data_IF_730058955921
#
_entry.id   IF_730058955921
#
_cell.length_a   1.000
_cell.length_b   1.000
_cell.length_c   1.000
_cell.angle_alpha   90.00
_cell.angle_beta   90.00
_cell.angle_gamma   90.00
#
_symmetry.space_group_name_H-M   'P 1'
#
loop_
_entity.id
_entity.type
_entity.pdbx_description
1 polymer ?
#
# COMPACT_ATOMS: atom_id res chain seq x y z
N UNK A 1 9.77 4.19 8.11
CA UNK A 1 9.43 3.33 8.50
C UNK A 1 9.88 2.88 10.05
N UNK A 2 9.02 2.76 10.89
CA UNK A 2 9.16 2.42 12.49
C UNK A 2 9.26 0.60 12.46
N UNK A 3 9.11 0.03 11.32
CA UNK A 3 8.96 -1.75 11.58
C UNK A 3 7.33 -2.10 11.82
N UNK A 4 6.37 -0.86 12.28
CA UNK A 4 5.20 -1.41 12.80
C UNK A 4 4.11 -2.32 11.33
N UNK A 5 3.26 -2.98 11.39
CA UNK A 5 2.13 -3.79 10.70
C UNK A 5 1.54 -2.21 10.40
N UNK A 6 1.14 -2.53 9.11
CA UNK A 6 0.12 -1.79 8.62
C UNK A 6 -1.40 -2.45 8.99
N UNK A 7 -2.36 -1.26 9.81
CA UNK A 7 -3.46 -1.67 10.09
C UNK A 7 -4.27 -1.66 9.01
N UNK A 8 -5.13 -2.77 9.35
CA UNK A 8 -6.49 -3.78 8.59
C UNK A 8 -7.52 -2.32 8.78
N UNK A 9 -8.01 -2.14 7.04
CA UNK A 9 -8.73 -1.45 6.86
C UNK A 9 -7.91 -0.46 6.11
N UNK A 10 -6.64 0.06 6.44
CA UNK A 10 -6.17 1.31 5.39
C UNK A 10 -6.14 1.12 3.72
N UNK A 11 -6.31 2.49 3.25
CA UNK A 11 -6.98 2.37 1.94
C UNK A 11 -5.75 2.42 1.64
N UNK A 12 -5.49 1.71 -0.11
CA UNK A 12 -4.35 1.48 -0.74
C UNK A 12 -4.69 2.48 -2.15
N UNK A 13 -3.63 3.13 -2.37
CA UNK A 13 -4.26 4.33 -3.58
C UNK A 13 -2.87 4.36 -4.62
N UNK A 14 -3.42 4.73 -5.80
CA UNK A 14 -2.35 4.89 -6.78
C UNK A 14 -1.95 6.20 -6.75
N UNK A 15 -0.68 6.67 -7.59
CA UNK A 15 -0.07 7.73 -7.75
C UNK A 15 -0.59 8.84 -8.38
N UNK A 16 -2.11 8.50 -8.52
CA UNK A 16 -3.03 9.60 -8.90
C UNK A 16 -4.15 10.20 -7.33
N UNK A 17 -4.21 8.97 -6.07
CA UNK A 17 -4.95 8.77 -5.57
C UNK A 17 -6.51 8.43 -5.23
N UNK A 18 -6.40 6.95 -6.49
CA UNK A 18 -7.91 6.69 -6.98
C UNK A 18 -6.90 5.62 -6.34
N UNK A 19 -8.59 5.00 -5.19
CA UNK A 19 -8.46 3.61 -3.85
C UNK A 19 -8.29 2.97 -5.16
N UNK A 20 -7.53 1.77 -5.08
CA UNK A 20 -7.03 0.95 -5.73
C UNK A 20 -7.47 -0.92 -5.48
N UNK A 21 -6.99 -0.64 -3.79
CA UNK A 21 -6.76 -1.91 -2.96
C UNK A 21 -7.22 -1.09 -1.50
N UNK A 22 -7.15 -2.15 -0.16
CA UNK A 22 -7.14 -2.17 0.97
C UNK A 22 -5.77 -2.89 1.61
N UNK A 23 -5.67 -2.88 2.71
CA UNK A 23 -4.64 -3.43 3.85
C UNK A 23 -5.66 -4.18 4.39
N UNK A 24 -5.59 -5.93 4.17
CA UNK A 24 -6.03 -6.70 4.88
C UNK A 24 -5.48 -7.45 6.16
N UNK A 25 -6.01 -8.51 6.55
CA UNK A 25 -5.34 -8.86 8.28
C UNK A 25 -3.84 -9.52 7.84
N UNK A 26 -3.19 -9.44 9.04
CA UNK A 26 -2.01 -9.95 8.42
C UNK A 26 -0.91 -8.60 7.68
N UNK A 27 -1.39 -7.48 7.56
CA UNK A 27 -0.60 -6.26 6.68
C UNK A 27 0.00 -6.51 5.08
N UNK A 28 -1.02 -7.65 4.86
CA UNK A 28 -1.27 -8.16 3.27
C UNK A 28 -2.33 -6.92 2.55
N UNK A 29 -1.78 -6.57 1.10
CA UNK A 29 -2.70 -5.62 0.18
C UNK A 29 -2.76 -6.46 -0.21
N UNK A 30 -4.47 -6.24 -0.75
CA UNK A 30 -5.37 -6.49 -1.85
C UNK A 30 -5.23 -5.55 -2.33
N UNK A 31 -4.59 -5.29 -4.27
CA UNK A 31 -5.26 -4.20 -4.63
C UNK A 31 -5.59 -4.97 -5.95
N UNK A 32 -6.71 -3.87 -7.02
CA UNK A 32 -7.43 -4.20 -8.22
C UNK A 32 -7.19 -3.14 -9.07
N UNK A 33 -6.79 -3.87 -9.94
CA UNK A 33 -5.50 -3.00 -11.27
C UNK A 33 -5.52 -3.92 -12.37
N UNK A 34 -5.45 -3.11 -13.89
CA UNK A 34 -5.38 -3.48 -14.49
C UNK A 34 -3.73 -4.00 -14.98
N UNK A 35 -2.75 -3.18 -14.69
CA UNK A 35 -1.27 -3.12 -14.30
C UNK A 35 -0.89 -3.05 -13.35
N UNK A 36 0.40 -3.92 -13.02
CA UNK A 36 1.35 -3.68 -12.12
C UNK A 36 1.69 -2.43 -11.40
N UNK A 37 1.36 -1.39 -10.66
CA UNK A 37 1.85 -0.12 -10.66
C UNK A 37 3.24 -0.01 -9.67
N UNK A 38 3.86 0.32 -10.02
CA UNK A 38 5.19 0.67 -9.78
C UNK A 38 4.97 0.82 -8.09
N UNK A 39 4.94 1.91 -7.77
CA UNK A 39 4.41 1.80 -6.60
C UNK A 39 2.63 2.25 -6.00
N UNK A 40 2.59 2.23 -4.48
CA UNK A 40 1.37 2.24 -4.04
C UNK A 40 1.27 3.29 -3.56
N UNK A 41 0.12 4.07 -2.75
CA UNK A 41 0.35 4.58 -1.55
C UNK A 41 -0.80 4.26 -0.25
N UNK A 42 -0.62 4.05 0.99
CA UNK A 42 -1.47 4.11 2.01
C UNK A 42 -1.52 5.17 2.84
N UNK A 43 -2.97 4.65 3.22
CA UNK A 43 -3.32 6.24 3.70
C UNK A 43 -3.36 5.46 5.21
N UNK A 44 -2.45 5.83 6.10
CA UNK A 44 -2.49 5.83 7.36
C UNK A 44 -3.36 6.45 8.22
N UNK A 45 -3.46 7.91 7.89
CA UNK A 45 -4.51 8.54 8.33
C UNK A 45 -5.10 9.79 7.36
N UNK A 46 -6.00 9.02 7.01
CA UNK A 46 -7.33 10.08 6.22
C UNK A 46 -7.57 11.43 6.65
N UNK A 47 -7.61 11.93 8.08
CA UNK A 47 -7.87 12.71 8.59
C UNK A 47 -6.82 13.98 8.97
N UNK A 48 -5.40 13.50 8.36
CA UNK A 48 -4.40 14.27 9.34
C UNK A 48 -3.61 14.48 7.53
N UNK A 49 -4.14 13.34 6.09
CA UNK A 49 -3.65 13.49 4.76
C UNK A 49 -2.24 12.44 5.32
N UNK A 50 -2.03 11.74 6.31
CA UNK A 50 -0.55 10.64 6.68
C UNK A 50 -1.04 9.89 5.64
N UNK A 51 0.16 9.56 4.35
CA UNK A 51 0.44 8.36 3.75
C UNK A 51 1.97 7.72 4.21
N UNK A 52 2.27 6.46 3.09
CA UNK A 52 3.40 6.25 3.22
C UNK A 52 3.22 5.69 2.07
N UNK A 53 4.80 5.24 1.35
CA UNK A 53 4.56 4.93 0.12
C UNK A 53 5.32 3.51 0.40
N UNK A 54 4.78 2.24 -0.76
CA UNK A 54 5.36 1.30 -0.85
C UNK A 54 6.06 1.09 -2.73
N UNK A 55 6.65 0.58 -2.72
CA UNK A 55 7.42 0.78 -4.16
C UNK A 55 7.72 -0.50 -4.41
N UNK A 56 6.85 -1.13 -5.90
CA UNK A 56 7.25 -2.98 -5.96
C UNK A 56 8.30 -2.82 -7.26
N UNK A 57 8.92 -1.81 -8.08
CA UNK A 57 9.36 -1.91 -9.25
C UNK A 57 8.45 -2.41 -10.65
N UNK A 58 8.67 -3.75 -10.86
CA UNK A 58 8.57 -3.68 -12.53
C UNK A 58 7.43 -5.06 -12.14
N UNK A 59 7.41 -5.68 -11.44
CA UNK A 59 6.98 -6.97 -10.65
C UNK A 59 6.47 -7.07 -9.19
N UNK A 60 5.67 -7.78 -8.58
CA UNK A 60 5.43 -7.84 -7.67
C UNK A 60 6.38 -9.27 -6.87
N UNK A 61 7.08 -9.67 -6.12
CA UNK A 61 7.20 -10.46 -5.64
C UNK A 61 6.50 -10.72 -4.14
N UNK A 62 5.65 -11.53 -4.38
CA UNK A 62 4.83 -12.16 -3.16
C UNK A 62 5.46 -12.65 -2.17
N UNK A 63 6.72 -13.34 -2.53
CA UNK A 63 7.95 -13.77 -1.60
C UNK A 63 8.53 -12.89 -0.65
N UNK A 64 8.52 -11.57 -0.93
CA UNK A 64 9.54 -10.44 -0.18
C UNK A 64 8.15 -10.02 0.52
N UNK A 65 8.38 -9.01 1.72
CA UNK A 65 7.57 -8.11 2.50
C UNK A 65 8.59 -6.58 2.01
N UNK A 66 7.21 -5.81 1.72
CA UNK A 66 7.60 -4.41 1.08
C UNK A 66 7.20 -3.66 1.98
N UNK A 67 8.08 -2.62 2.55
CA UNK A 67 7.97 -1.48 3.35
C UNK A 67 7.59 -0.02 3.03
N UNK A 68 6.85 -0.26 4.11
CA UNK A 68 5.71 1.73 4.13
C UNK A 68 6.88 2.18 4.06
N UNK A 69 7.34 3.07 3.55
CA UNK A 69 8.25 4.40 3.48
C UNK A 69 7.45 5.85 3.88
#
# INVERSE_FOLDING_TARGET
ADGQPLMFGYEVNDIHGHNIGVVGQGSQLFIRTNEVPPSVNVAIDKQQGLSCTITFGKEIDESRNYICQ
#
